data_IF_864121766283
#
_entry.id   IF_864121766283
#
_cell.length_a   1.000
_cell.length_b   1.000
_cell.length_c   1.000
_cell.angle_alpha   90.00
_cell.angle_beta   90.00
_cell.angle_gamma   90.00
#
_symmetry.space_group_name_H-M   'P 1'
#
loop_
_entity.id
_entity.type
_entity.pdbx_description
1 polymer ?
#
# COMPACT_ATOMS: atom_id res chain seq x y z
N UNK A 1 -3.34 -11.21 7.11
CA UNK A 1 -2.47 -12.43 7.73
C UNK A 1 -1.35 -11.66 8.62
N UNK A 2 -1.26 -12.82 9.37
CA UNK A 2 -0.32 -12.65 10.45
C UNK A 2 0.55 -13.54 10.77
N UNK A 3 2.08 -12.90 11.10
CA UNK A 3 3.10 -13.66 11.31
C UNK A 3 2.92 -13.95 13.38
N UNK A 4 3.84 -14.96 13.59
CA UNK A 4 3.68 -15.23 15.36
C UNK A 4 5.26 -15.43 15.49
N UNK A 5 5.87 -14.37 16.29
CA UNK A 5 6.84 -14.72 17.06
C UNK A 5 6.89 -14.56 18.10
N UNK A 6 8.14 -14.80 19.20
CA UNK A 6 8.42 -14.86 20.15
C UNK A 6 9.31 -13.84 20.93
N UNK A 7 8.72 -12.99 21.55
CA UNK A 7 9.26 -11.49 22.10
C UNK A 7 9.01 -11.54 23.08
N UNK A 8 10.55 -11.06 23.93
CA UNK A 8 10.41 -11.32 25.26
C UNK A 8 9.59 -12.32 26.50
N UNK A 9 10.07 -13.40 25.29
CA UNK A 9 9.11 -14.43 25.79
C UNK A 9 7.46 -14.46 25.91
N UNK A 10 7.67 -14.31 25.03
CA UNK A 10 6.01 -13.66 25.00
C UNK A 10 5.67 -14.27 23.55
N UNK A 11 4.62 -15.26 23.17
CA UNK A 11 4.21 -14.92 21.63
C UNK A 11 3.39 -13.89 21.16
N UNK A 12 3.45 -13.07 20.20
CA UNK A 12 2.89 -12.10 19.59
C UNK A 12 2.53 -12.49 18.06
N UNK A 13 1.72 -11.85 17.68
CA UNK A 13 1.34 -12.01 16.20
C UNK A 13 1.24 -10.43 15.81
N UNK A 14 2.48 -10.55 14.76
CA UNK A 14 2.61 -9.34 14.18
C UNK A 14 2.16 -9.64 12.64
N UNK A 15 1.06 -8.31 12.20
CA UNK A 15 0.37 -8.22 10.54
C UNK A 15 1.27 -8.20 10.04
N UNK A 16 1.31 -8.78 8.92
CA UNK A 16 2.38 -8.59 7.42
C UNK A 16 2.39 -7.65 7.01
N UNK A 17 0.84 -6.54 6.66
CA UNK A 17 1.15 -5.22 5.94
C UNK A 17 1.87 -4.36 6.84
N UNK A 18 2.17 -4.85 8.63
CA UNK A 18 2.87 -3.54 8.77
C UNK A 18 4.27 -4.20 9.29
N UNK A 19 4.98 -4.57 8.85
CA UNK A 19 6.15 -5.24 8.48
C UNK A 19 7.04 -4.11 7.41
N UNK A 20 7.86 -3.80 7.54
CA UNK A 20 8.84 -2.67 6.43
C UNK A 20 9.62 -4.38 5.71
N UNK A 21 10.66 -4.69 6.45
CA UNK A 21 11.26 -5.51 6.22
C UNK A 21 11.87 -6.73 7.42
N UNK A 22 12.17 -7.91 7.20
CA UNK A 22 13.11 -8.27 8.26
C UNK A 22 14.49 -9.00 7.89
N UNK A 23 15.14 -8.82 8.95
CA UNK A 23 16.87 -9.37 8.38
C UNK A 23 17.21 -10.71 9.21
N UNK A 24 18.08 -11.66 8.90
CA UNK A 24 18.19 -12.92 9.70
C UNK A 24 20.08 -12.07 9.63
N UNK A 25 20.39 -12.55 11.35
CA UNK A 25 21.58 -12.70 11.61
C UNK A 25 21.77 -14.01 12.84
N UNK A 26 22.43 -14.93 12.11
CA UNK A 26 22.38 -16.15 12.50
C UNK A 26 21.32 -16.96 13.65
N UNK A 27 20.58 -17.16 14.57
CA UNK A 27 19.81 -17.41 14.78
C UNK A 27 18.90 -16.54 14.83
N UNK A 28 18.76 -15.19 14.43
CA UNK A 28 17.73 -14.08 15.48
C UNK A 28 16.95 -14.02 14.03
N UNK A 29 15.92 -13.15 13.89
CA UNK A 29 15.42 -12.37 12.70
C UNK A 29 15.33 -11.31 13.56
N UNK A 30 15.58 -10.14 13.35
CA UNK A 30 14.87 -8.84 13.23
C UNK A 30 13.98 -8.24 12.71
N UNK A 31 13.01 -7.60 12.80
CA UNK A 31 11.91 -7.51 12.08
C UNK A 31 11.83 -5.86 11.99
N UNK A 32 12.04 -5.50 11.13
CA UNK A 32 11.41 -3.81 11.22
C UNK A 32 10.16 -3.46 10.66
N UNK A 33 9.35 -2.69 11.21
CA UNK A 33 7.96 -2.07 11.17
C UNK A 33 7.92 -0.61 10.50
N UNK A 34 7.01 -0.38 9.28
CA UNK A 34 6.39 0.89 9.14
C UNK A 34 6.26 1.79 9.96
N UNK A 35 5.96 1.57 11.09
CA UNK A 35 5.86 2.77 11.96
C UNK A 35 7.19 3.01 13.42
N UNK A 36 8.29 2.25 12.42
CA UNK A 36 9.39 2.34 13.12
C UNK A 36 9.64 1.23 14.38
N UNK A 37 8.82 0.17 15.12
CA UNK A 37 9.00 -0.36 15.76
C UNK A 37 10.12 -1.49 15.04
N UNK A 38 10.63 -2.09 16.21
CA UNK A 38 11.96 -3.59 16.03
C UNK A 38 11.85 -4.82 16.71
N UNK A 39 11.69 -5.76 16.34
CA UNK A 39 11.09 -6.57 17.08
C UNK A 39 12.52 -7.48 16.79
N UNK A 40 13.16 -7.84 17.61
CA UNK A 40 14.33 -9.44 17.66
C UNK A 40 13.80 -10.51 18.55
N UNK A 41 13.36 -11.64 17.55
CA UNK A 41 13.08 -12.89 17.71
C UNK A 41 14.14 -13.93 17.44
N UNK A 42 13.75 -15.07 17.85
CA UNK A 42 14.65 -16.44 17.88
C UNK A 42 13.54 -17.13 16.67
N UNK A 43 14.45 -16.95 15.36
CA UNK A 43 13.44 -17.56 14.28
C UNK A 43 14.53 -17.55 13.38
N UNK A 44 14.24 -19.05 12.59
CA UNK A 44 14.87 -19.17 11.56
C UNK A 44 14.43 -18.53 10.12
N UNK A 45 15.57 -18.78 8.73
CA UNK A 45 14.88 -18.37 7.59
C UNK A 45 13.88 -19.18 7.12
N UNK A 46 13.83 -20.21 7.29
CA UNK A 46 12.81 -21.37 6.64
C UNK A 46 11.57 -20.90 7.16
N UNK A 47 11.44 -20.55 8.94
CA UNK A 47 10.00 -20.40 9.55
C UNK A 47 9.67 -18.98 9.14
N UNK A 48 10.45 -17.70 9.03
CA UNK A 48 10.22 -16.86 8.72
C UNK A 48 9.54 -16.76 7.36
N UNK A 49 9.96 -17.55 6.29
CA UNK A 49 9.50 -17.73 5.17
C UNK A 49 8.21 -18.42 4.66
N UNK A 50 7.91 -19.51 5.62
CA UNK A 50 6.67 -19.88 5.81
C UNK A 50 5.19 -19.43 6.21
N UNK A 51 5.95 -18.49 6.92
CA UNK A 51 4.57 -17.57 7.83
C UNK A 51 4.70 -15.85 6.92
N UNK A 52 5.94 -15.54 5.92
CA UNK A 52 5.48 -14.50 5.10
C UNK A 52 4.49 -14.48 4.32
N UNK A 53 3.56 -13.68 3.70
CA UNK A 53 3.12 -14.30 2.15
C UNK A 53 3.56 -13.63 1.49
N UNK A 54 3.32 -13.51 -0.36
CA UNK A 54 4.04 -13.79 -1.71
C UNK A 54 3.83 -11.71 -1.66
N UNK A 55 3.49 -11.17 -0.79
CA UNK A 55 4.10 -9.82 -0.58
C UNK A 55 5.69 -9.18 -0.22
N UNK A 56 6.43 -10.66 -0.13
CA UNK A 56 7.43 -10.42 0.46
C UNK A 56 9.03 -11.11 -0.51
N UNK A 57 9.33 -10.37 -0.59
CA UNK A 57 10.93 -10.77 -1.72
C UNK A 57 12.24 -11.16 -0.73
N UNK A 58 12.82 -11.52 -1.43
CA UNK A 58 14.47 -11.95 -1.11
C UNK A 58 15.41 -11.05 -1.45
N UNK A 59 15.65 -9.75 -1.20
CA UNK A 59 16.37 -9.29 -2.10
C UNK A 59 18.08 -9.27 -1.64
N UNK A 60 18.58 -10.21 -0.50
CA UNK A 60 19.43 -10.57 -0.36
C UNK A 60 19.61 -12.03 0.89
N UNK A 61 20.28 -12.74 0.94
CA UNK A 61 20.60 -13.87 1.72
C UNK A 61 19.92 -13.76 3.12
N UNK A 62 19.05 -13.85 3.68
CA UNK A 62 18.27 -13.08 4.90
C UNK A 62 17.23 -12.05 5.28
N UNK A 63 17.64 -11.70 4.07
CA UNK A 63 17.04 -10.37 4.25
C UNK A 63 15.59 -10.44 3.46
N UNK A 64 14.43 -10.37 4.17
CA UNK A 64 12.99 -10.45 3.29
C UNK A 64 12.54 -9.23 3.43
N UNK A 65 11.89 -8.39 2.16
CA UNK A 65 11.58 -6.83 2.11
C UNK A 65 10.09 -6.93 1.53
N UNK A 66 8.98 -6.43 1.74
CA UNK A 66 7.70 -5.66 1.57
C UNK A 66 7.67 -5.33 0.73
N UNK A 67 7.14 -5.94 -0.42
CA UNK A 67 7.10 -5.49 -2.07
C UNK A 67 6.93 -3.90 -1.79
N UNK A 68 5.45 -3.40 -1.35
CA UNK A 68 4.87 -2.23 -0.97
C UNK A 68 6.24 -1.75 -0.23
N UNK A 69 6.91 -1.45 0.33
CA UNK A 69 8.25 -0.94 0.72
C UNK A 69 8.98 -0.53 -0.03
N UNK A 70 9.58 -0.81 -1.40
CA UNK A 70 10.46 -0.92 -2.07
C UNK A 70 9.88 0.43 -2.99
N UNK A 71 11.02 1.60 -2.87
CA UNK A 71 10.53 2.71 -3.61
C UNK A 71 11.46 2.27 -4.99
N UNK A 72 13.12 2.00 -5.18
CA UNK A 72 13.50 1.70 -6.42
C UNK A 72 14.55 0.49 -5.61
N UNK A 73 14.96 0.04 -7.12
CA UNK A 73 16.55 -0.76 -7.33
C UNK A 73 17.04 -0.16 -8.05
N UNK A 74 17.98 0.77 -7.40
CA UNK A 74 19.29 1.33 -8.01
C UNK A 74 20.21 0.66 -7.83
N UNK A 75 21.41 1.30 -7.24
CA UNK A 75 22.36 0.67 -6.52
C UNK A 75 22.43 -0.24 -5.20
N UNK A 76 21.52 0.62 -4.56
CA UNK A 76 20.64 -0.12 -3.41
C UNK A 76 18.98 -0.32 -3.65
N UNK A 77 18.41 -0.68 -2.67
CA UNK A 77 17.26 -0.78 -2.56
C UNK A 77 17.19 0.09 -1.70
N UNK A 78 16.08 1.29 -2.60
CA UNK A 78 15.34 2.83 -1.57
C UNK A 78 14.21 2.04 -1.33
N UNK A 79 13.83 2.16 0.20
CA UNK A 79 12.77 1.76 1.11
C UNK A 79 11.38 3.74 0.95
N UNK A 80 10.60 2.98 0.75
CA UNK A 80 9.05 4.31 1.22
C UNK A 80 9.75 4.66 2.77
N UNK A 81 10.43 4.99 3.31
CA UNK A 81 11.08 5.28 4.66
C UNK A 81 12.36 5.87 4.74
N UNK A 82 12.72 5.78 3.35
CA UNK A 82 14.06 6.14 2.83
C UNK A 82 15.30 6.00 3.38
N UNK A 83 14.95 4.42 3.86
CA UNK A 83 16.03 3.47 4.27
C UNK A 83 16.59 2.83 3.05
N UNK A 84 17.89 2.83 3.42
CA UNK A 84 18.88 1.72 1.64
C UNK A 84 19.64 0.61 2.41
N UNK A 85 18.64 -0.68 1.71
CA UNK A 85 19.52 -2.00 1.86
C UNK A 85 20.15 -2.40 0.72
N UNK A 86 21.61 -2.91 1.24
CA UNK A 86 22.67 -3.35 0.56
C UNK A 86 22.33 -4.94 -0.34
N UNK A 87 22.56 -5.30 -1.81
CA UNK A 87 22.33 -6.15 -2.47
C UNK A 87 23.32 -6.15 -3.12
N UNK A 88 23.39 -7.39 -4.10
CA UNK A 88 24.53 -8.41 -4.25
C UNK A 88 23.81 -7.78 -6.28
N UNK A 89 24.92 -6.62 -6.59
CA UNK A 89 24.50 -5.58 -8.00
C UNK A 89 23.86 -6.69 -9.25
N UNK A 90 24.60 -7.73 -9.32
CA UNK A 90 24.48 -9.14 -10.04
C UNK A 90 23.07 -9.30 -10.66
N UNK A 91 22.68 -9.32 -9.55
CA UNK A 91 21.06 -9.61 -9.24
C UNK A 91 19.82 -8.52 -9.67
N UNK A 92 20.37 -7.54 -9.93
CA UNK A 92 19.81 -6.23 -9.85
C UNK A 92 18.26 -6.64 -11.50
N UNK A 93 18.85 -7.40 -12.13
CA UNK A 93 18.05 -7.55 -13.37
C UNK A 93 16.98 -8.28 -12.76
N UNK A 94 17.45 -9.70 -12.08
CA UNK A 94 16.41 -10.76 -11.92
C UNK A 94 15.35 -10.16 -10.69
N UNK A 95 16.39 -8.92 -9.45
CA UNK A 95 15.19 -8.43 -8.51
C UNK A 95 13.92 -7.21 -9.00
N UNK A 96 14.44 -6.77 -9.80
CA UNK A 96 13.21 -5.88 -10.72
C UNK A 96 12.02 -6.65 -11.09
N UNK A 97 12.75 -7.65 -12.28
CA UNK A 97 11.90 -8.52 -12.49
C UNK A 97 11.03 -9.02 -11.73
N UNK A 98 11.35 -9.97 -10.83
CA UNK A 98 10.36 -10.05 -10.02
C UNK A 98 9.55 -9.10 -8.84
N UNK A 99 10.60 -7.94 -8.54
CA UNK A 99 9.38 -6.99 -7.65
C UNK A 99 8.40 -6.71 -9.20
N UNK A 100 8.75 -6.48 -10.39
CA UNK A 100 7.36 -6.14 -11.21
C UNK A 100 6.44 -7.21 -11.33
N UNK A 101 6.63 -8.51 -11.05
CA UNK A 101 5.56 -9.89 -11.23
C UNK A 101 5.20 -9.57 -9.59
N UNK A 102 5.58 -9.49 -8.85
CA UNK A 102 4.83 -9.73 -7.47
C UNK A 102 3.85 -8.19 -7.51
N UNK A 103 4.34 -7.21 -8.15
CA UNK A 103 3.41 -5.71 -8.43
C UNK A 103 2.20 -6.17 -8.36
N UNK A 104 2.68 -6.87 -10.41
CA UNK A 104 1.51 -7.32 -10.93
C UNK A 104 0.61 -8.78 -10.13
N UNK A 105 0.78 -9.18 -9.50
CA UNK A 105 0.45 -9.96 -8.65
C UNK A 105 -0.87 -9.60 -7.57
N UNK A 106 -0.41 -8.22 -6.85
CA UNK A 106 -0.76 -7.67 -5.72
C UNK A 106 -1.75 -6.97 -6.34
N UNK A 107 -1.75 -6.24 -7.37
CA UNK A 107 -2.56 -5.31 -8.18
C UNK A 107 -3.51 -6.40 -8.58
N UNK A 108 -3.67 -7.28 -9.29
CA UNK A 108 -4.58 -8.31 -9.41
C UNK A 108 -5.44 -9.47 -8.22
N UNK A 109 -4.94 -9.18 -7.38
CA UNK A 109 -5.76 -8.86 -6.01
C UNK A 109 -6.25 -8.28 -5.47
N UNK A 110 -6.09 -7.32 -5.31
CA UNK A 110 -6.96 -5.79 -5.14
C UNK A 110 -8.08 -5.95 -5.83
N UNK A 111 -7.77 -5.98 -7.45
CA UNK A 111 -8.86 -6.04 -8.59
C UNK A 111 -9.45 -7.20 -8.28
N UNK A 112 -9.38 -7.85 -8.08
CA UNK A 112 -10.33 -9.56 -7.33
C UNK A 112 -11.06 -8.99 -6.57
N UNK A 113 -10.68 -8.35 -5.27
CA UNK A 113 -11.80 -7.77 -4.28
C UNK A 113 -13.01 -7.33 -4.83
N UNK A 114 -14.20 -7.35 -4.29
CA UNK A 114 -15.66 -7.24 -5.10
C UNK A 114 -15.84 -5.67 -4.44
N UNK A 115 -15.28 -4.95 -4.98
CA UNK A 115 -15.51 -3.59 -4.55
C UNK A 115 -16.81 -3.48 -5.48
N UNK A 116 -17.68 -2.03 -4.29
CA UNK A 116 -18.39 -1.85 -5.11
C UNK A 116 -18.76 -0.99 -6.28
N UNK A 117 -19.98 -1.61 -7.51
CA UNK A 117 -19.62 -1.10 -8.78
C UNK A 117 -20.52 0.04 -9.04
N UNK A 118 -21.42 0.50 -8.49
CA UNK A 118 -22.56 1.27 -9.05
C UNK A 118 -22.72 1.93 -7.67
N UNK A 119 -22.65 3.12 -7.78
CA UNK A 119 -23.19 4.58 -6.88
C UNK A 119 -23.94 4.00 -5.58
N UNK A 120 -25.18 2.96 -5.61
CA UNK A 120 -25.79 2.61 -5.33
C UNK A 120 -25.11 1.56 -3.85
N UNK A 121 -24.28 0.47 -4.83
CA UNK A 121 -23.17 -0.28 -3.46
C UNK A 121 -22.33 0.21 -2.73
N UNK A 122 -21.58 1.29 -3.63
CA UNK A 122 -20.72 2.67 -2.65
C UNK A 122 -21.80 2.85 -1.73
N UNK A 123 -22.99 3.45 -1.60
CA UNK A 123 -23.49 4.51 -0.58
C UNK A 123 -24.21 3.00 0.51
N UNK A 124 -23.95 1.86 0.12
CA UNK A 124 -24.19 0.76 1.22
C UNK A 124 -22.89 0.31 1.27
N UNK A 125 -22.05 0.35 1.49
CA UNK A 125 -20.69 -0.17 1.71
C UNK A 125 -20.43 1.11 2.92
N UNK A 126 -20.52 1.88 2.48
CA UNK A 126 -19.94 3.22 3.53
C UNK A 126 -20.71 3.72 4.00
N UNK A 127 -22.23 3.25 4.23
CA UNK A 127 -23.10 3.96 5.11
C UNK A 127 -23.21 4.14 6.76
N UNK A 128 -21.92 4.10 6.99
CA UNK A 128 -21.54 4.18 8.29
C UNK A 128 -20.74 5.63 8.32
N UNK A 129 -20.24 6.10 7.26
CA UNK A 129 -19.55 6.87 6.81
C UNK A 129 -20.11 8.29 6.79
N UNK A 130 -21.80 8.38 6.51
CA UNK A 130 -22.41 9.16 6.02
C UNK A 130 -22.81 9.81 7.52
N UNK A 131 -22.90 9.51 8.20
CA UNK A 131 -22.55 10.14 10.03
C UNK A 131 -21.39 10.73 10.30
N UNK A 132 -20.26 10.60 9.83
CA UNK A 132 -18.98 11.65 10.26
C UNK A 132 -19.08 12.66 9.93
N UNK A 133 -18.87 13.43 11.00
CA UNK A 133 -18.38 14.92 11.22
C UNK A 133 -17.49 16.00 10.13
N UNK A 134 -16.95 15.33 9.44
CA UNK A 134 -15.84 15.39 8.66
C UNK A 134 -16.05 15.00 7.03
N UNK A 135 -15.33 15.59 6.61
CA UNK A 135 -15.20 15.25 4.92
C UNK A 135 -14.86 14.15 4.90
N UNK A 136 -15.59 12.71 4.11
CA UNK A 136 -15.19 11.23 3.95
C UNK A 136 -15.78 11.12 2.19
N UNK A 137 -14.39 10.40 1.23
CA UNK A 137 -14.60 10.63 0.14
C UNK A 137 -13.89 9.51 -0.26
N UNK A 138 -14.58 7.99 -1.37
CA UNK A 138 -13.95 7.15 -2.15
C UNK A 138 -13.94 7.71 -3.05
N UNK A 139 -12.83 7.52 -4.25
CA UNK A 139 -12.62 8.71 -5.08
C UNK A 139 -11.69 6.76 -5.81
N UNK A 140 -11.90 7.06 -7.74
CA UNK A 140 -11.25 6.29 -8.65
C UNK A 140 -10.24 7.27 -9.46
N UNK A 141 -9.12 6.56 -9.14
CA UNK A 141 -8.08 7.49 -9.90
C UNK A 141 -8.21 7.14 -11.11
N UNK A 142 -7.75 7.98 -12.04
CA UNK A 142 -7.58 7.88 -13.49
C UNK A 142 -6.30 8.69 -13.79
N UNK A 143 -5.56 7.42 -14.68
CA UNK A 143 -4.21 7.28 -15.21
C UNK A 143 -4.41 7.70 -16.65
N UNK A 144 -3.54 7.94 -17.25
CA UNK A 144 -2.91 7.74 -18.47
C UNK A 144 -1.83 7.19 -19.22
N UNK A 145 -2.00 6.94 -19.98
CA UNK A 145 -0.87 5.34 -20.65
C UNK A 145 0.20 5.50 -20.21
N UNK A 146 0.81 6.54 -19.51
CA UNK A 146 2.24 6.44 -19.14
C UNK A 146 2.36 5.74 -17.32
N UNK A 147 0.66 6.01 -17.17
CA UNK A 147 0.51 5.10 -15.56
C UNK A 147 0.60 6.68 -14.28
N UNK A 148 0.29 7.75 -15.45
CA UNK A 148 0.39 8.85 -14.27
C UNK A 148 -0.66 9.08 -13.65
N UNK A 149 -1.56 9.63 -12.51
CA UNK A 149 -2.68 9.91 -12.18
C UNK A 149 -2.69 11.85 -13.53
N UNK A 150 -3.83 11.82 -13.53
CA UNK A 150 -4.37 12.96 -14.06
C UNK A 150 -5.64 13.10 -13.95
N UNK A 151 -6.42 12.39 -13.29
CA UNK A 151 -7.66 12.79 -12.40
C UNK A 151 -7.90 11.79 -11.68
N UNK A 152 -9.63 12.10 -10.68
CA UNK A 152 -9.87 11.19 -10.40
C UNK A 152 -11.55 11.32 -10.35
N UNK A 153 -12.67 10.16 -10.33
CA UNK A 153 -14.27 10.58 -10.37
C UNK A 153 -14.33 9.94 -8.79
N UNK A 154 -15.11 11.11 -8.34
CA UNK A 154 -16.09 10.72 -6.94
C UNK A 154 -17.01 9.33 -6.81
N UNK A 155 -16.40 8.25 -6.39
CA UNK A 155 -17.43 7.19 -5.68
C UNK A 155 -18.28 7.14 -4.68
N UNK A 156 -17.68 8.12 -3.78
CA UNK A 156 -18.78 7.91 -2.61
C UNK A 156 -18.50 9.39 -1.95
N UNK A 157 -19.18 9.89 -1.19
CA UNK A 157 -18.69 11.07 -0.40
C UNK A 157 -20.53 11.02 0.29
N UNK A 158 -19.53 11.90 1.85
CA UNK A 158 -20.95 12.12 2.70
C UNK A 158 -21.02 13.87 2.49
N UNK A 159 -22.06 14.22 3.38
CA UNK A 159 -22.66 15.14 3.56
C UNK A 159 -21.90 16.43 3.89
N UNK A 160 -21.24 16.04 4.71
CA UNK A 160 -19.76 17.13 5.27
C UNK A 160 -18.67 17.08 3.99
N UNK A 161 -18.53 16.20 3.20
CA UNK A 161 -17.75 16.61 1.97
C UNK A 161 -18.81 17.76 1.16
N UNK A 162 -19.96 17.42 0.69
CA UNK A 162 -20.70 18.16 -0.08
C UNK A 162 -20.75 19.76 0.99
N UNK A 163 -21.16 20.12 1.78
CA UNK A 163 -20.65 21.24 2.59
C UNK A 163 -19.57 21.75 2.41
N UNK A 164 -18.27 21.08 2.53
CA UNK A 164 -17.21 21.33 2.42
C UNK A 164 -17.02 21.84 0.72
N UNK A 165 -16.83 20.49 -0.37
CA UNK A 165 -16.53 21.34 -1.18
C UNK A 165 -17.83 22.01 -2.18
N UNK A 166 -19.29 22.76 -1.49
CA UNK A 166 -19.96 23.73 -1.75
C UNK A 166 -20.59 22.90 -2.93
N UNK A 167 -20.91 21.44 -3.36
CA UNK A 167 -21.55 21.08 -4.55
C UNK A 167 -22.28 19.72 -3.99
N UNK A 168 -23.37 19.99 -4.43
CA UNK A 168 -24.49 18.33 -3.96
C UNK A 168 -23.82 17.45 -4.40
N UNK A 169 -23.55 16.29 -3.35
CA UNK A 169 -23.66 14.99 -3.78
C UNK A 169 -23.95 14.02 -5.19
N UNK A 170 -25.13 14.55 -5.48
CA UNK A 170 -25.67 14.33 -6.88
C UNK A 170 -24.79 14.38 -8.26
N UNK A 171 -24.48 15.53 -7.80
CA UNK A 171 -23.59 16.28 -9.04
C UNK A 171 -21.96 15.87 -9.14
N UNK A 172 -21.75 15.37 -7.54
CA UNK A 172 -20.16 14.66 -7.45
C UNK A 172 -20.32 13.49 -7.91
N UNK A 173 -21.17 12.81 -7.33
CA UNK A 173 -20.50 11.00 -7.43
C UNK A 173 -20.83 10.49 -9.10
N UNK A 174 -19.93 9.78 -9.30
CA UNK A 174 -19.77 9.86 -10.82
C UNK A 174 -19.26 10.73 -11.38
N UNK A 175 -18.86 11.92 -11.31
CA UNK A 175 -18.18 12.83 -12.17
C UNK A 175 -16.59 12.79 -11.61
N UNK A 176 -15.81 12.93 -12.64
CA UNK A 176 -14.27 14.10 -12.44
C UNK A 176 -14.19 14.77 -11.56
N UNK A 177 -13.29 15.07 -11.06
CA UNK A 177 -12.77 16.10 -10.21
C UNK A 177 -12.83 17.42 -11.57
N UNK A 178 -11.26 17.50 -12.30
CA UNK A 178 -11.48 18.28 -13.49
C UNK A 178 -12.98 18.83 -14.15
N UNK A 179 -14.20 17.93 -14.11
CA UNK A 179 -15.11 18.00 -14.53
C UNK A 179 -16.20 19.40 -13.75
N UNK A 180 -15.69 19.19 -12.26
CA UNK A 180 -16.22 19.99 -11.20
C UNK A 180 -15.76 21.16 -10.82
N UNK A 181 -14.31 20.86 -10.98
CA UNK A 181 -13.53 22.14 -10.61
C UNK A 181 -12.40 22.69 -11.19
N UNK A 182 -11.75 24.00 -11.01
CA UNK A 182 -11.35 24.04 -12.35
C UNK A 182 -9.68 24.52 -11.87
N UNK A 183 -9.42 23.88 -10.63
CA UNK A 183 -8.63 24.33 -9.41
C UNK A 183 -7.68 23.21 -9.53
N UNK A 184 -7.16 22.24 -10.14
CA UNK A 184 -6.61 20.70 -9.77
C UNK A 184 -5.00 20.92 -8.97
N UNK A 185 -5.28 21.04 -7.95
CA UNK A 185 -3.45 20.86 -7.56
C UNK A 185 -2.68 19.52 -8.16
N UNK A 186 -1.91 19.56 -8.99
CA UNK A 186 -0.90 18.82 -9.38
C UNK A 186 -0.28 18.13 -8.31
N UNK A 187 0.09 18.31 -6.76
CA UNK A 187 0.79 17.97 -5.65
C UNK A 187 -0.82 16.87 -5.58
N UNK A 188 -2.02 17.19 -5.35
CA UNK A 188 -2.99 15.89 -4.66
C UNK A 188 -2.96 14.83 -5.61
N UNK A 189 -2.91 15.31 -7.24
CA UNK A 189 -2.81 13.92 -7.73
C UNK A 189 -1.26 12.67 -7.44
N UNK A 190 -0.43 13.66 -7.01
CA UNK A 190 1.06 13.00 -6.57
C UNK A 190 0.29 12.21 -5.34
N UNK A 191 -0.06 12.82 -4.51
CA UNK A 191 -0.23 12.08 -2.83
C UNK A 191 -0.98 10.73 -3.15
N UNK A 192 -2.17 11.21 -4.13
CA UNK A 192 -3.19 9.95 -4.35
C UNK A 192 -2.69 9.38 -5.20
N UNK A 193 -1.70 8.89 -6.12
CA UNK A 193 -1.33 8.13 -7.06
C UNK A 193 -0.67 7.22 -6.09
N UNK A 194 0.89 8.34 -5.28
CA UNK A 194 1.34 7.05 -4.39
C UNK A 194 0.02 6.15 -3.46
N UNK A 195 -0.58 6.88 -2.65
CA UNK A 195 -1.64 6.03 -2.14
C UNK A 195 -2.30 5.13 -2.54
N UNK A 196 -2.39 4.88 -3.80
CA UNK A 196 -3.04 4.14 -4.99
C UNK A 196 -2.39 2.71 -4.87
N UNK A 197 -0.79 2.95 -5.81
CA UNK A 197 0.14 2.64 -6.46
C UNK A 197 1.02 1.92 -5.76
N UNK A 198 1.10 2.15 -4.18
CA UNK A 198 1.94 1.83 -3.04
C UNK A 198 1.26 1.60 -1.53
#
# INVERSE_FOLDING_TARGET
EFITVTFNRTKIAIRCADILYAIMSDDHCTIHMFDGKVYRCRMTLKELKKQLNEEFMEVKRGCMVAVPAISDIGDMILLSNGEAISYTKRKKKVLREELQKKQELIIAKISKKKLPLTAEEYRKYYRICDALPFAFTDIEMVFNEEKKAVDWIFRYGNEALATLEKQPLDKMIGSSFSSLFSNMDAKWLQVYERATLY
#
